data_IF_617124663016
#
_entry.id   IF_617124663016
#
_cell.length_a   1.000
_cell.length_b   1.000
_cell.length_c   1.000
_cell.angle_alpha   90.00
_cell.angle_beta   90.00
_cell.angle_gamma   90.00
#
_symmetry.space_group_name_H-M   'P 1'
#
loop_
_entity.id
_entity.type
_entity.pdbx_description
1 polymer ?
#
# COMPACT_ATOMS: atom_id res chain seq x y z
N UNK A 1 -3.94 -11.01 -8.25
CA UNK A 1 -2.36 -10.52 -7.67
C UNK A 1 -2.47 -9.66 -6.86
N UNK A 2 -2.46 -9.79 -5.54
CA UNK A 2 -2.51 -9.06 -4.55
C UNK A 2 -0.73 -8.49 -4.19
N UNK A 3 -0.76 -6.84 -4.34
CA UNK A 3 0.59 -6.40 -4.56
C UNK A 3 0.56 -5.15 -3.21
N UNK A 4 0.98 -5.48 -2.24
CA UNK A 4 1.75 -4.39 -0.33
C UNK A 4 2.21 -3.58 -0.80
N UNK A 5 1.66 -2.30 -0.81
CA UNK A 5 2.51 -0.31 -1.04
C UNK A 5 3.37 -0.32 0.74
N UNK A 6 3.87 -0.47 1.14
CA UNK A 6 4.65 -0.23 2.11
C UNK A 6 5.92 0.43 2.57
N UNK A 7 5.94 1.09 3.26
CA UNK A 7 7.40 1.99 3.66
C UNK A 7 7.58 2.68 5.29
N UNK A 8 8.38 2.13 5.95
CA UNK A 8 8.04 1.98 7.40
C UNK A 8 7.95 3.86 7.85
N UNK A 9 7.45 4.96 7.10
CA UNK A 9 7.60 6.28 6.99
C UNK A 9 6.68 6.92 6.42
N UNK A 10 5.67 7.69 7.70
CA UNK A 10 5.14 9.13 6.73
C UNK A 10 5.21 9.67 5.75
N UNK A 11 4.62 9.97 5.07
CA UNK A 11 4.90 11.34 3.76
C UNK A 11 6.10 10.88 2.34
N UNK A 12 6.81 9.25 2.68
CA UNK A 12 7.56 9.15 1.53
C UNK A 12 6.51 8.63 0.11
N UNK A 13 5.42 8.71 0.16
CA UNK A 13 4.86 8.40 -1.21
C UNK A 13 3.92 7.36 -1.82
N UNK A 14 4.06 6.48 -0.63
CA UNK A 14 3.19 5.21 -0.38
C UNK A 14 1.47 5.32 -1.35
N UNK A 15 0.99 6.29 -1.03
CA UNK A 15 -0.46 6.66 -1.03
C UNK A 15 -0.98 7.26 -2.62
N UNK A 16 0.31 7.70 -2.84
CA UNK A 16 1.00 8.39 -4.22
C UNK A 16 1.23 7.08 -5.66
N UNK A 17 2.08 6.13 -4.86
CA UNK A 17 2.67 5.01 -5.80
C UNK A 17 1.08 4.17 -5.74
N UNK A 18 0.55 4.01 -4.31
CA UNK A 18 -0.37 2.90 -4.76
C UNK A 18 -1.53 3.44 -5.58
N UNK A 19 -1.95 4.27 -5.46
CA UNK A 19 -2.86 5.07 -7.13
C UNK A 19 -2.28 4.61 -8.58
N UNK A 20 -1.10 5.30 -8.37
CA UNK A 20 -0.48 5.23 -10.10
C UNK A 20 -0.09 4.15 -10.28
N UNK A 21 0.33 2.84 -9.19
CA UNK A 21 0.41 1.64 -9.91
C UNK A 21 -0.82 1.13 -10.16
N UNK A 22 -2.02 1.35 -9.26
CA UNK A 22 -3.25 0.43 -9.37
C UNK A 22 -4.17 1.00 -10.62
N UNK A 23 -3.78 1.92 -11.16
CA UNK A 23 -4.20 2.56 -12.17
C UNK A 23 -3.26 2.54 -13.54
N UNK A 24 -1.95 1.95 -13.59
CA UNK A 24 -0.94 1.43 -14.26
C UNK A 24 -1.91 -0.19 -15.01
N UNK A 25 -1.96 -0.63 -13.93
CA UNK A 25 -1.95 -2.14 -13.72
C UNK A 25 -3.45 -2.18 -14.00
N UNK A 26 -4.49 -1.85 -14.42
CA UNK A 26 -5.89 -1.60 -14.37
C UNK A 26 -6.28 -2.31 -13.06
N UNK A 27 -6.11 -2.32 -11.99
CA UNK A 27 -6.33 -2.73 -10.59
C UNK A 27 -7.21 -2.12 -10.01
N UNK A 28 -7.35 -2.33 -8.64
CA UNK A 28 -8.22 -1.60 -7.65
C UNK A 28 -7.22 -1.32 -6.62
N UNK A 29 -7.39 0.19 -6.07
CA UNK A 29 -6.46 0.07 -4.83
C UNK A 29 -7.40 0.17 -3.50
N UNK A 30 -6.28 -0.33 -2.88
CA UNK A 30 -7.28 -0.30 -1.52
C UNK A 30 -6.84 0.19 -0.25
N UNK A 31 -7.14 0.90 0.35
CA UNK A 31 -6.92 1.78 1.37
C UNK A 31 -7.16 0.94 2.89
N UNK A 32 -6.19 0.65 3.33
CA UNK A 32 -5.86 -0.24 4.66
C UNK A 32 -5.18 0.60 5.54
N UNK A 33 -4.96 2.07 5.61
CA UNK A 33 -4.31 3.13 6.33
C UNK A 33 -6.24 3.25 6.86
N UNK A 34 -6.33 2.04 7.98
CA UNK A 34 -8.31 2.51 8.93
C UNK A 34 -8.18 3.40 9.56
N UNK A 35 -7.32 4.02 9.79
CA UNK A 35 -6.96 5.84 10.87
C UNK A 35 -6.56 6.91 10.43
N UNK A 36 -5.57 6.48 9.28
CA UNK A 36 -5.42 7.88 8.45
C UNK A 36 -5.42 8.12 7.25
N UNK A 37 -6.29 7.74 6.05
CA UNK A 37 -6.40 7.45 4.86
C UNK A 37 -5.97 8.82 4.19
N UNK A 38 -4.65 9.12 3.43
CA UNK A 38 -4.38 9.54 2.38
C UNK A 38 -4.80 9.37 0.68
N UNK A 39 -5.92 8.06 0.61
CA UNK A 39 -6.65 7.90 -1.14
C UNK A 39 -7.91 8.88 -0.79
N UNK A 40 -8.03 9.14 -2.26
CA UNK A 40 -9.33 9.47 -2.59
C UNK A 40 -10.62 8.76 -2.02
N UNK A 41 -11.88 9.66 -1.48
CA UNK A 41 -12.67 8.89 -0.64
C UNK A 41 -13.98 8.84 -1.48
N UNK A 42 -14.79 8.22 -1.70
CA UNK A 42 -15.86 7.88 -2.69
C UNK A 42 -17.21 8.18 -1.58
N UNK A 43 -18.63 8.19 -2.26
CA UNK A 43 -19.46 8.33 -1.55
C UNK A 43 -20.19 7.24 -1.22
N UNK A 44 -20.31 6.27 -1.55
CA UNK A 44 -20.85 4.54 -0.75
C UNK A 44 -20.55 4.35 -0.21
N UNK A 45 -20.51 2.53 0.44
CA UNK A 45 -20.00 1.91 1.37
C UNK A 45 -18.52 2.22 1.34
N UNK A 46 -17.38 2.23 2.63
CA UNK A 46 -16.18 2.40 2.54
C UNK A 46 -15.61 0.82 3.01
N UNK A 47 -13.93 0.89 3.61
CA UNK A 47 -13.68 -0.48 3.62
C UNK A 47 -13.65 -0.89 5.32
N UNK A 48 -14.52 0.35 5.88
CA UNK A 48 -14.83 0.28 7.63
C UNK A 48 -15.95 -0.87 7.51
N UNK A 49 -17.11 -0.30 6.41
CA UNK A 49 -18.37 -1.06 6.18
C UNK A 49 -17.90 -2.73 5.55
N UNK A 50 -17.30 -2.74 4.41
CA UNK A 50 -17.11 -3.92 4.50
C UNK A 50 -16.28 -4.72 5.50
N UNK A 51 -14.81 -4.16 5.98
CA UNK A 51 -14.70 -4.65 7.42
C UNK A 51 -15.26 -5.21 8.56
N UNK A 52 -16.82 -4.36 9.23
CA UNK A 52 -17.90 -4.72 9.57
C UNK A 52 -18.92 -5.88 9.42
N UNK A 53 -18.73 -6.17 7.92
CA UNK A 53 -20.01 -7.12 7.30
C UNK A 53 -21.25 -6.37 7.08
N UNK A 54 -21.00 -5.07 6.92
CA UNK A 54 -22.11 -4.51 6.57
C UNK A 54 -22.05 -4.22 4.80
N UNK A 55 -21.39 -4.26 4.39
CA UNK A 55 -21.18 -4.40 3.05
C UNK A 55 -20.51 -5.14 2.41
N UNK A 56 -20.31 -5.88 0.93
CA UNK A 56 -19.77 -6.81 0.02
C UNK A 56 -18.46 -5.58 -0.60
N UNK A 57 -16.88 -6.33 -0.49
CA UNK A 57 -16.42 -5.56 -1.13
C UNK A 57 -16.50 -4.73 -2.83
N UNK A 58 -17.18 -5.88 -3.16
CA UNK A 58 -17.12 -5.11 -4.89
C UNK A 58 -18.29 -3.85 -4.93
N UNK A 59 -18.95 -3.88 -3.67
CA UNK A 59 -20.08 -2.52 -3.63
C UNK A 59 -19.70 -1.29 -2.91
N UNK A 60 -18.58 -2.11 -2.70
CA UNK A 60 -17.10 -0.27 -1.98
C UNK A 60 -16.70 -0.06 -2.75
N UNK A 61 -16.39 -0.27 -3.79
CA UNK A 61 -15.38 0.16 -5.04
C UNK A 61 -15.73 1.18 -5.75
N UNK A 62 -15.92 1.87 -5.97
CA UNK A 62 -15.85 3.38 -6.46
C UNK A 62 -14.39 3.90 -7.62
N UNK A 63 -14.70 4.16 -9.10
CA UNK A 63 -14.32 4.77 -9.96
C UNK A 63 -14.56 6.18 -9.21
N UNK A 64 -12.86 6.84 -8.92
CA UNK A 64 -12.54 7.43 -8.29
C UNK A 64 -11.29 8.13 -9.70
N UNK A 65 -11.78 9.46 -10.12
CA UNK A 65 -10.80 9.86 -11.67
C UNK A 65 -10.82 8.59 -12.68
N UNK A 66 -9.67 8.09 -12.68
CA UNK A 66 -8.80 7.17 -13.31
C UNK A 66 -8.85 6.06 -12.91
N UNK A 67 -9.05 5.57 -11.77
CA UNK A 67 -8.63 4.63 -10.42
C UNK A 67 -9.95 4.04 -10.18
N UNK A 68 -9.65 2.42 -9.94
CA UNK A 68 -10.98 1.89 -8.39
C UNK A 68 -10.34 2.06 -7.48
N UNK A 69 -10.99 2.64 -6.67
CA UNK A 69 -10.86 2.57 -5.20
C UNK A 69 -11.59 1.69 -4.13
N UNK A 70 -11.33 0.85 -3.35
CA UNK A 70 -11.74 0.79 -1.78
C UNK A 70 -10.85 1.64 -1.36
N UNK A 71 -12.14 3.05 -0.58
CA UNK A 71 -11.74 4.06 -0.17
C UNK A 71 -11.86 3.69 1.64
N UNK A 72 -10.80 4.16 2.61
CA UNK A 72 -11.15 4.25 3.95
C UNK A 72 -12.08 4.90 4.22
N UNK A 73 -13.22 4.61 5.47
CA UNK A 73 -14.23 5.76 6.06
C UNK A 73 -14.07 6.83 6.75
N UNK A 74 -15.05 7.47 7.02
CA UNK A 74 -14.83 8.74 7.58
C UNK A 74 -15.32 8.75 9.19
N UNK A 75 -15.22 8.07 9.80
CA UNK A 75 -16.02 7.70 11.18
C UNK A 75 -15.30 7.12 12.24
N UNK A 76 -14.97 7.28 13.26
CA UNK A 76 -14.44 6.58 14.17
C UNK A 76 -15.74 5.38 14.78
N UNK A 77 -16.44 5.86 14.51
CA UNK A 77 -17.55 4.48 14.97
C UNK A 77 -16.89 3.16 13.75
N UNK A 78 -17.23 3.84 12.63
CA UNK A 78 -16.48 3.10 11.41
C UNK A 78 -15.19 2.41 11.81
N UNK A 79 -14.32 2.57 12.02
CA UNK A 79 -13.15 2.41 12.11
C UNK A 79 -12.94 1.63 13.16
N UNK A 80 -14.06 1.41 14.54
CA UNK A 80 -13.94 1.12 15.37
C UNK A 80 -14.48 -0.32 15.53
N UNK A 81 -15.73 -0.35 14.55
CA UNK A 81 -16.52 -1.31 13.63
C UNK A 81 -15.65 -2.38 13.33
N UNK A 82 -14.75 -2.12 12.27
CA UNK A 82 -13.93 -2.51 11.19
C UNK A 82 -13.06 -4.27 11.92
N UNK A 83 -13.05 -5.15 11.76
CA UNK A 83 -12.60 -6.21 12.44
C UNK A 83 -11.02 -5.95 11.07
N UNK A 84 -9.87 -5.83 11.72
CA UNK A 84 -9.13 -6.45 10.44
C UNK A 84 -8.50 -7.58 10.33
N UNK A 85 -8.68 -8.49 11.20
CA UNK A 85 -8.89 -9.92 10.76
C UNK A 85 -9.57 -10.01 9.52
N UNK A 86 -10.55 -9.61 8.78
CA UNK A 86 -11.78 -9.74 7.69
C UNK A 86 -10.94 -9.19 6.78
N UNK A 87 -9.78 -8.62 6.68
CA UNK A 87 -9.30 -8.06 5.35
C UNK A 87 -8.68 -8.83 4.56
N UNK A 88 -7.91 -10.19 4.90
CA UNK A 88 -7.18 -11.23 3.93
C UNK A 88 -8.13 -11.20 3.43
N UNK A 89 -9.84 -11.79 3.76
CA UNK A 89 -10.79 -12.17 3.11
C UNK A 89 -11.18 -11.34 2.04
N UNK A 90 -11.34 -9.89 2.63
CA UNK A 90 -11.62 -8.84 1.84
C UNK A 90 -10.53 -9.00 0.64
N UNK A 91 -9.53 -8.55 0.70
CA UNK A 91 -8.62 -8.98 -0.77
C UNK A 91 -8.55 -10.05 -1.74
N UNK A 92 -8.98 -11.28 -0.71
CA UNK A 92 -8.75 -12.58 -2.05
C UNK A 92 -10.21 -12.32 -2.58
N UNK A 93 -10.88 -11.56 -2.41
CA UNK A 93 -12.47 -11.32 -2.76
C UNK A 93 -12.60 -10.60 -4.01
N UNK A 94 -11.24 -9.33 -3.91
CA UNK A 94 -11.41 -8.26 -4.29
C UNK A 94 -10.05 -9.53 -5.98
N UNK A 95 -9.43 -9.81 -5.59
CA UNK A 95 -8.33 -10.78 -6.42
C UNK A 95 -8.98 -11.82 -7.59
N UNK A 96 -9.97 -12.11 -6.91
CA UNK A 96 -10.94 -12.92 -7.74
C UNK A 96 -11.50 -11.83 -9.05
N UNK A 97 -11.68 -10.89 -8.42
CA UNK A 97 -12.23 -9.94 -9.46
C UNK A 97 -11.77 -9.25 -10.25
N UNK A 98 -10.62 -8.40 -9.79
CA UNK A 98 -9.70 -8.02 -10.42
C UNK A 98 -8.51 -8.26 -10.79
N UNK A 99 -7.53 -8.17 -11.71
CA UNK A 99 -6.05 -8.85 -12.03
C UNK A 99 -5.18 -8.51 -11.50
N UNK A 100 -5.35 -7.12 -10.67
CA UNK A 100 -3.97 -6.90 -9.49
C UNK A 100 -4.96 -6.09 -8.94
N UNK A 101 -4.75 -5.97 -6.77
CA UNK A 101 -5.54 -5.70 -5.88
C UNK A 101 -4.06 -4.55 -5.71
N UNK A 102 -3.93 -3.29 -5.16
CA UNK A 102 -2.92 -2.91 -4.84
C UNK A 102 -3.00 -1.68 -3.67
N UNK A 103 -2.68 -2.64 -2.09
CA UNK A 103 -3.05 -2.47 -1.06
C UNK A 103 -2.20 -1.26 -0.47
N UNK A 104 -2.56 0.04 -0.33
CA UNK A 104 -2.22 0.92 0.51
C UNK A 104 -1.75 0.79 2.67
N UNK A 105 -1.08 0.98 2.88
CA UNK A 105 -0.65 0.36 4.37
C UNK A 105 -0.35 1.78 5.11
N UNK A 106 -0.81 1.75 6.53
CA UNK A 106 -0.25 3.26 7.35
C UNK A 106 1.62 2.56 7.38
N UNK A 107 1.81 4.36 7.80
CA UNK A 107 3.23 3.94 8.61
C UNK A 107 3.62 3.07 9.58
N UNK A 108 4.87 2.63 9.55
CA UNK A 108 5.25 1.53 10.78
C UNK A 108 5.31 -0.03 10.99
N UNK A 109 5.43 -0.73 11.90
CA UNK A 109 5.76 -1.93 11.81
C UNK A 109 4.40 -2.75 12.70
N UNK A 110 3.45 -2.10 13.16
CA UNK A 110 2.48 -2.63 13.74
C UNK A 110 1.65 -3.71 12.74
N UNK A 111 0.35 -4.00 13.63
CA UNK A 111 -0.50 -4.78 13.49
C UNK A 111 -1.40 -4.84 11.74
N UNK A 112 -1.53 -3.23 11.99
CA UNK A 112 -2.27 -2.83 10.82
C UNK A 112 -1.02 -2.95 9.12
N UNK A 113 -0.01 -2.85 9.28
CA UNK A 113 1.00 -3.21 8.50
C UNK A 113 1.10 -4.73 8.14
N UNK A 114 1.56 -5.21 9.59
CA UNK A 114 1.59 -6.88 9.23
C UNK A 114 0.54 -7.99 8.43
N UNK A 115 -0.91 -7.44 8.69
CA UNK A 115 -2.07 -8.17 8.29
C UNK A 115 -1.90 -7.62 6.68
N UNK A 116 -1.81 -6.47 6.07
CA UNK A 116 -1.83 -6.49 4.65
C UNK A 116 -0.59 -6.89 4.28
N UNK A 117 0.48 -7.07 4.30
CA UNK A 117 1.99 -7.50 4.00
C UNK A 117 1.85 -9.11 3.92
N UNK A 118 0.88 -9.77 5.33
CA UNK A 118 1.02 -11.61 5.57
C UNK A 118 -0.06 -11.56 4.41
N UNK A 119 -0.81 -10.80 3.62
CA UNK A 119 -1.70 -11.07 2.84
C UNK A 119 -1.59 -10.85 1.06
N UNK A 120 -0.02 -9.97 0.97
CA UNK A 120 0.00 -10.30 -0.15
C UNK A 120 0.96 -10.98 -0.93
N UNK A 121 1.05 -10.99 -2.40
CA UNK A 121 1.70 -12.01 -3.19
C UNK A 121 2.99 -11.54 -2.90
N UNK A 122 2.99 -10.35 -3.39
CA UNK A 122 4.41 -9.59 -3.00
C UNK A 122 4.55 -8.08 -2.81
N UNK A 123 5.48 -7.57 -1.66
CA UNK A 123 5.32 -6.11 -1.18
C UNK A 123 6.60 -5.56 -2.30
N UNK A 124 5.67 -3.68 -2.68
CA UNK A 124 6.63 -3.01 -2.85
C UNK A 124 6.54 -2.04 -2.17
N UNK A 125 8.21 -1.70 -1.64
CA UNK A 125 8.56 -0.75 -0.82
C UNK A 125 9.06 0.48 -1.15
N UNK A 126 8.60 1.40 -0.38
CA UNK A 126 7.84 2.99 -0.89
C UNK A 126 9.25 3.57 -0.25
N UNK A 127 10.41 4.22 -0.11
CA UNK A 127 11.17 4.99 0.88
C UNK A 127 12.14 6.41 -0.27
N UNK A 128 12.13 6.98 0.89
CA UNK A 128 13.35 8.15 0.31
C UNK A 128 14.74 8.20 0.66
N UNK A 129 15.32 9.12 0.19
CA UNK A 129 17.12 9.18 0.23
C UNK A 129 17.69 8.95 1.49
N UNK A 130 16.52 9.85 2.77
CA UNK A 130 16.90 10.81 3.72
C UNK A 130 17.06 8.84 4.84
N UNK A 131 18.30 9.48 5.36
CA UNK A 131 18.85 8.05 6.61
C UNK A 131 17.47 7.27 7.30
N UNK A 132 16.55 8.19 7.91
CA UNK A 132 15.38 7.27 8.77
C UNK A 132 14.83 6.64 7.88
N UNK A 133 14.09 7.21 6.53
CA UNK A 133 13.08 6.79 5.97
C UNK A 133 14.15 5.12 5.48
N UNK A 134 15.65 5.16 4.91
CA UNK A 134 16.02 4.26 4.41
C UNK A 134 16.11 3.15 5.39
N UNK A 135 16.55 3.58 6.88
CA UNK A 135 16.23 2.03 8.02
C UNK A 135 15.15 2.08 8.33
N UNK A 136 13.71 2.75 8.36
CA UNK A 136 12.25 2.05 8.28
C UNK A 136 11.93 0.99 6.91
N UNK A 137 12.42 1.57 5.94
CA UNK A 137 12.45 0.96 4.72
C UNK A 137 13.26 -0.74 4.89
N UNK A 138 14.43 -0.87 5.73
CA UNK A 138 15.01 -1.89 6.30
C UNK A 138 14.13 -2.71 6.98
N UNK A 139 13.43 -2.27 8.10
CA UNK A 139 12.73 -3.20 8.92
C UNK A 139 11.39 -3.13 8.44
N UNK A 140 10.73 -2.71 7.74
CA UNK A 140 9.87 -3.00 6.78
C UNK A 140 10.11 -4.42 5.81
N UNK A 141 11.16 -4.55 5.69
CA UNK A 141 12.18 -5.50 4.34
C UNK A 141 11.83 -6.49 5.41
N UNK A 142 12.46 -6.65 6.40
CA UNK A 142 12.44 -7.75 7.52
C UNK A 142 11.17 -8.70 7.90
N UNK A 143 10.40 -7.56 8.32
CA UNK A 143 8.86 -7.76 8.64
C UNK A 143 8.46 -8.73 7.73
N UNK A 144 8.38 -8.13 6.23
CA UNK A 144 7.93 -8.67 5.00
C UNK A 144 8.38 -10.21 4.83
N UNK A 145 10.01 -10.44 5.04
CA UNK A 145 10.52 -11.69 5.28
C UNK A 145 10.28 -13.06 6.61
N UNK A 146 10.04 -11.93 7.48
CA UNK A 146 9.78 -12.78 8.68
C UNK A 146 8.07 -13.24 8.54
N UNK A 147 7.36 -12.62 7.62
CA UNK A 147 6.66 -12.75 7.14
C UNK A 147 5.99 -13.84 5.76
N UNK A 148 7.03 -14.44 5.30
CA UNK A 148 7.15 -14.81 3.90
C UNK A 148 6.75 -14.72 2.97
N UNK A 149 6.61 -13.09 2.71
CA UNK A 149 6.06 -12.06 1.32
C UNK A 149 7.36 -11.66 1.06
N UNK A 150 7.53 -12.14 -0.41
CA UNK A 150 8.66 -11.92 -1.28
C UNK A 150 8.66 -10.06 -1.14
N UNK A 151 9.77 -8.98 -1.28
CA UNK A 151 10.08 -8.17 -1.68
C UNK A 151 10.01 -7.97 -3.46
N UNK A 152 9.40 -7.58 -4.25
CA UNK A 152 9.36 -7.35 -5.44
C UNK A 152 10.42 -6.64 -5.93
N UNK A 153 10.40 -4.86 -5.36
CA UNK A 153 10.62 -3.89 -5.98
C UNK A 153 10.72 -3.09 -4.68
N UNK A 154 11.67 -1.91 -5.07
CA UNK A 154 11.71 -0.49 -4.16
C UNK A 154 11.76 0.70 -4.87
N UNK A 155 10.63 1.52 -4.61
CA UNK A 155 10.53 2.84 -4.85
C UNK A 155 10.97 3.95 -3.96
N UNK A 156 12.37 4.23 -4.74
CA UNK A 156 13.38 4.82 -3.76
C UNK A 156 12.54 6.61 -4.38
N UNK A 157 11.68 7.28 -3.86
CA UNK A 157 10.94 8.13 -4.31
C UNK A 157 11.61 9.68 -3.72
N UNK A 158 11.72 11.17 -4.90
CA UNK A 158 12.29 12.10 -4.19
C UNK A 158 13.99 11.88 -4.41
N UNK A 159 14.54 11.12 -5.64
CA UNK A 159 16.06 11.03 -5.70
C UNK A 159 16.34 12.33 -6.90
N UNK A 160 17.52 12.44 -6.93
CA UNK A 160 18.09 12.91 -7.58
C UNK A 160 18.42 12.56 -9.25
N UNK A 161 18.04 13.16 -10.18
CA UNK A 161 17.84 12.56 -11.48
C UNK A 161 19.37 11.87 -12.06
N UNK A 162 20.68 12.25 -11.42
CA UNK A 162 21.99 11.66 -11.79
C UNK A 162 22.40 10.69 -10.15
N UNK A 163 21.47 10.32 -9.24
CA UNK A 163 21.84 9.71 -7.89
C UNK A 163 21.73 8.18 -8.26
N UNK A 164 23.59 7.52 -7.97
CA UNK A 164 23.72 6.36 -8.27
C UNK A 164 23.14 5.67 -6.68
N UNK A 165 21.89 6.00 -5.71
CA UNK A 165 21.67 5.61 -4.58
C UNK A 165 20.73 4.52 -5.34
N UNK A 166 19.72 4.65 -6.19
CA UNK A 166 19.19 3.32 -6.87
C UNK A 166 20.13 2.20 -6.85
N UNK A 167 20.78 1.93 -8.02
CA UNK A 167 21.94 0.75 -8.01
C UNK A 167 22.27 0.44 -6.63
N UNK A 168 23.24 1.54 -6.10
CA UNK A 168 23.90 0.75 -4.88
C UNK A 168 22.63 0.39 -3.46
N UNK A 169 21.24 0.49 -3.65
CA UNK A 169 20.07 -0.04 -2.81
C UNK A 169 19.82 -1.51 -3.37
N UNK A 170 19.99 -1.97 -4.77
CA UNK A 170 19.82 -2.68 -5.70
C UNK A 170 20.73 -4.11 -5.19
N UNK A 171 22.60 -2.93 -5.16
CA UNK A 171 23.17 -4.27 -5.29
C UNK A 171 23.17 -4.73 -3.59
N UNK A 172 22.67 -3.60 -2.68
CA UNK A 172 22.77 -4.22 -1.03
C UNK A 172 22.27 -4.75 -0.71
N UNK A 173 20.80 -4.49 -1.30
CA UNK A 173 19.43 -5.52 -0.94
C UNK A 173 19.16 -6.80 -1.97
N UNK A 174 19.46 -6.75 -3.30
CA UNK A 174 19.26 -7.94 -3.81
C UNK A 174 17.20 -7.70 -4.85
N UNK A 175 16.94 -6.13 -4.67
CA UNK A 175 16.15 -6.20 -4.99
C UNK A 175 15.77 -5.06 -5.85
N UNK A 176 15.38 -5.35 -7.19
CA UNK A 176 15.07 -4.22 -8.25
C UNK A 176 14.83 -3.09 -7.48
N UNK A 177 15.24 -1.78 -7.99
CA UNK A 177 15.31 -0.65 -7.32
C UNK A 177 15.21 0.83 -8.13
N UNK A 178 14.04 1.40 -8.19
CA UNK A 178 13.61 2.11 -9.07
C UNK A 178 13.69 3.85 -8.84
N UNK A 179 14.34 4.61 -9.30
CA UNK A 179 14.38 6.18 -8.59
C UNK A 179 13.32 6.68 -9.24
N UNK A 180 12.65 7.23 -8.69
CA UNK A 180 11.28 8.61 -8.93
C UNK A 180 12.12 9.98 -8.30
N UNK A 181 12.11 10.63 -9.23
CA UNK A 181 12.42 12.03 -9.30
C UNK A 181 11.99 12.93 -8.43
N UNK A 182 12.32 14.25 -7.90
CA UNK A 182 11.24 15.21 -7.27
C UNK A 182 10.67 15.77 -8.46
N UNK A 183 9.41 16.22 -8.19
CA UNK A 183 8.94 17.00 -9.00
C UNK A 183 9.25 18.25 -8.49
N UNK A 184 9.68 19.32 -9.29
CA UNK A 184 9.55 20.58 -9.07
C UNK A 184 7.55 20.80 -9.24
N UNK A 185 7.00 20.76 -8.18
CA UNK A 185 5.12 21.31 -7.91
C UNK A 185 5.31 22.41 -7.98
#
# INVERSE_FOLDING_TARGET
>A
MIITVTGGKGGVGKSTTTLNLARELDGVAVDADLATSDLPRGRGPDIHDVLAGRAAPMDAVEWLGSVRVLSCGRTLEGARAAELEELPRTLDLLDRKYKHVVVDTPAGLARDVGVPVASADVVLLVTTPKKPALLNALQTRELALDLDTPVAAIALNRVGAESEMPARLEDEFGVPTTGIPESDA
#
